data_IF_858970616065
#
_entry.id   IF_858970616065
#
_cell.length_a   1.000
_cell.length_b   1.000
_cell.length_c   1.000
_cell.angle_alpha   90.00
_cell.angle_beta   90.00
_cell.angle_gamma   90.00
#
_symmetry.space_group_name_H-M   'P 1'
#
loop_
_entity.id
_entity.type
_entity.pdbx_description
1 polymer ?
#
# COMPACT_ATOMS: atom_id res chain seq x y z
N UNK A 1 -7.25 26.92 -39.08
CA UNK A 1 -6.36 26.46 -37.90
C UNK A 1 -6.32 27.04 -36.46
N UNK A 2 -7.37 26.19 -35.31
CA UNK A 2 -7.31 27.16 -34.23
C UNK A 2 -6.00 26.83 -33.47
N UNK A 3 -4.85 27.28 -33.39
CA UNK A 3 -3.71 27.07 -32.32
C UNK A 3 -4.50 26.65 -30.57
N UNK A 4 -4.60 25.29 -30.56
CA UNK A 4 -4.87 25.11 -28.70
C UNK A 4 -3.67 26.07 -27.78
N UNK A 5 -4.56 26.86 -27.19
CA UNK A 5 -3.43 27.62 -26.18
C UNK A 5 -2.94 25.97 -25.00
N UNK A 6 -1.98 25.79 -24.43
CA UNK A 6 -1.40 24.98 -23.87
C UNK A 6 -2.42 25.15 -22.51
N UNK A 7 -2.76 24.13 -21.47
CA UNK A 7 -3.42 24.05 -20.05
C UNK A 7 -2.34 25.52 -19.51
N UNK A 8 -3.43 26.40 -18.95
CA UNK A 8 -2.17 26.69 -18.23
C UNK A 8 -2.16 25.93 -17.14
N UNK A 9 -0.66 26.21 -16.50
CA UNK A 9 -0.42 25.74 -14.98
C UNK A 9 -0.67 25.85 -14.10
N UNK A 10 -1.75 24.95 -13.33
CA UNK A 10 -2.28 25.70 -12.04
C UNK A 10 -0.63 25.66 -10.79
N UNK A 11 -0.61 27.24 -10.44
CA UNK A 11 0.22 27.64 -9.38
C UNK A 11 0.14 26.61 -7.94
N UNK A 12 0.64 26.76 -7.42
CA UNK A 12 0.62 25.73 -6.11
C UNK A 12 1.40 26.47 -4.89
N UNK A 13 1.52 27.64 -5.57
CA UNK A 13 2.47 28.08 -4.66
C UNK A 13 1.77 28.81 -3.23
N UNK A 14 0.49 28.73 -2.71
CA UNK A 14 -0.38 28.57 -1.72
C UNK A 14 -0.11 27.80 -0.78
N UNK A 15 0.13 26.50 -1.24
CA UNK A 15 0.15 25.37 -0.74
C UNK A 15 1.03 25.09 0.48
N UNK A 16 1.04 25.18 1.69
CA UNK A 16 1.79 25.03 2.60
C UNK A 16 1.66 23.63 3.58
N UNK A 17 0.78 22.86 3.22
CA UNK A 17 0.89 21.68 3.61
C UNK A 17 1.15 20.22 2.28
N UNK A 18 1.99 19.46 2.29
CA UNK A 18 1.65 18.01 1.67
C UNK A 18 1.66 17.10 1.91
N UNK A 19 0.17 15.79 1.47
CA UNK A 19 0.38 14.94 2.03
C UNK A 19 0.58 13.59 0.87
N UNK A 20 0.97 12.95 0.78
CA UNK A 20 1.67 11.98 -0.19
C UNK A 20 0.98 10.49 -0.06
N UNK A 21 0.80 10.15 -0.63
CA UNK A 21 0.47 8.58 -0.83
C UNK A 21 1.68 8.03 -1.36
N UNK A 22 1.56 6.78 -0.66
CA UNK A 22 3.25 5.64 -0.95
C UNK A 22 2.63 4.86 -1.83
N UNK A 23 2.13 3.67 -1.58
CA UNK A 23 2.20 3.08 -2.24
C UNK A 23 1.92 2.87 -3.72
N UNK A 24 2.79 2.36 -4.57
CA UNK A 24 2.21 2.95 -6.06
C UNK A 24 2.44 3.81 -6.39
N UNK A 25 2.48 5.03 -5.49
CA UNK A 25 2.94 6.40 -6.14
C UNK A 25 4.63 7.14 -5.56
N UNK A 26 5.07 6.60 -4.38
CA UNK A 26 6.40 7.33 -4.20
C UNK A 26 7.65 6.08 -5.32
N UNK A 27 6.82 4.97 -4.90
CA UNK A 27 7.45 4.18 -6.34
C UNK A 27 6.46 3.56 -7.00
N UNK A 28 7.21 2.74 -8.11
CA UNK A 28 6.06 2.29 -9.32
C UNK A 28 5.85 1.41 -8.73
N UNK A 29 4.30 1.22 -9.44
CA UNK A 29 3.84 0.14 -9.33
C UNK A 29 4.62 -1.31 -9.65
N UNK A 30 5.13 -1.38 -10.64
CA UNK A 30 5.99 -2.30 -11.32
C UNK A 30 6.75 -3.07 -10.42
N UNK A 31 7.23 -2.68 -8.89
CA UNK A 31 7.90 -2.70 -7.87
C UNK A 31 7.50 -4.08 -7.41
N UNK A 32 5.84 -4.39 -7.32
CA UNK A 32 4.82 -5.21 -7.37
C UNK A 32 5.29 -5.80 -5.88
N UNK A 33 5.23 -5.14 -4.96
CA UNK A 33 5.16 -5.17 -3.30
C UNK A 33 4.00 -6.20 -2.70
N UNK A 34 3.08 -5.77 -3.47
CA UNK A 34 1.05 -6.63 -3.19
C UNK A 34 1.13 -7.81 -3.30
N UNK A 35 1.93 -8.18 -4.30
CA UNK A 35 2.25 -9.86 -4.50
C UNK A 35 2.52 -10.45 -3.50
N UNK A 36 3.98 -9.90 -3.04
CA UNK A 36 4.20 -10.09 -1.73
C UNK A 36 3.73 -10.43 -0.42
N UNK A 37 2.68 -9.49 -0.30
CA UNK A 37 1.57 -9.30 0.93
C UNK A 37 0.84 -10.16 0.81
N UNK A 38 0.34 -10.45 -0.62
CA UNK A 38 -1.14 -10.92 -0.75
C UNK A 38 -0.73 -12.41 -0.14
N UNK A 39 0.92 -13.22 -0.99
CA UNK A 39 0.68 -14.40 0.08
C UNK A 39 1.36 -14.32 1.68
N UNK A 40 1.75 -13.48 2.16
CA UNK A 40 1.96 -13.43 3.31
C UNK A 40 0.54 -13.41 3.72
N UNK A 41 -0.53 -12.52 3.77
CA UNK A 41 -1.82 -12.91 4.41
C UNK A 41 -2.16 -13.46 4.02
N UNK A 42 -2.04 -14.73 3.26
CA UNK A 42 -2.62 -16.12 2.98
C UNK A 42 -2.28 -17.27 3.68
N UNK A 43 -1.04 -17.02 3.89
CA UNK A 43 0.31 -17.52 4.97
C UNK A 43 -0.27 -17.18 6.44
N UNK A 44 -0.67 -16.62 6.82
CA UNK A 44 -0.81 -15.81 8.22
C UNK A 44 -2.63 -16.81 8.42
N UNK A 45 -3.51 -16.16 7.12
CA UNK A 45 -4.73 -16.58 7.67
C UNK A 45 -4.82 -18.63 7.54
N UNK A 46 -3.60 -19.15 6.81
CA UNK A 46 -3.82 -20.84 7.01
C UNK A 46 -2.78 -20.87 8.76
N UNK A 47 -2.08 -20.44 8.98
CA UNK A 47 -1.79 -20.60 10.74
C UNK A 47 -2.58 -20.24 11.39
N UNK A 48 -3.65 -19.30 11.53
CA UNK A 48 -4.57 -18.78 12.64
C UNK A 48 -5.52 -20.17 12.04
N UNK A 49 -6.21 -20.75 10.85
CA UNK A 49 -7.53 -21.34 10.78
C UNK A 49 -7.12 -22.65 10.55
N UNK A 50 -5.61 -23.07 10.82
CA UNK A 50 -5.44 -24.74 9.81
C UNK A 50 -5.64 -24.79 8.72
N UNK A 51 -6.32 -23.89 7.71
CA UNK A 51 -7.15 -24.07 6.28
C UNK A 51 -5.94 -24.73 5.39
N UNK A 52 -5.90 -25.16 4.25
CA UNK A 52 -4.84 -25.05 3.15
C UNK A 52 -5.13 -23.70 1.99
N UNK A 53 -4.36 -23.78 1.55
CA UNK A 53 -3.93 -22.25 0.86
C UNK A 53 -4.85 -22.07 0.19
N UNK A 54 -6.02 -23.17 -0.54
CA UNK A 54 -7.16 -22.32 -0.98
C UNK A 54 -8.50 -22.26 -0.25
N UNK A 55 -8.44 -22.55 0.66
CA UNK A 55 -9.26 -22.45 1.62
C UNK A 55 -9.34 -21.35 2.35
N UNK A 56 -7.65 -21.27 2.88
CA UNK A 56 -7.01 -19.43 3.32
C UNK A 56 -7.64 -18.46 2.26
N UNK A 57 -7.14 -18.79 1.17
CA UNK A 57 -7.19 -17.60 0.36
C UNK A 57 -8.64 -17.24 -0.04
N UNK A 58 -9.66 -17.96 -0.03
CA UNK A 58 -11.23 -17.62 -0.29
C UNK A 58 -11.48 -16.82 1.34
N UNK A 59 -11.12 -17.50 1.92
CA UNK A 59 -11.22 -16.75 3.41
C UNK A 59 -10.55 -15.42 3.48
N UNK A 60 -9.43 -15.12 2.93
CA UNK A 60 -9.19 -13.84 3.33
C UNK A 60 -9.97 -12.93 2.27
N UNK A 61 -10.30 -13.23 1.09
CA UNK A 61 -11.19 -12.90 -0.03
C UNK A 61 -12.52 -12.36 0.75
N UNK A 62 -12.66 -13.31 1.40
CA UNK A 62 -14.51 -13.22 2.34
C UNK A 62 -14.49 -11.92 3.17
N UNK A 63 -13.15 -12.28 3.98
CA UNK A 63 -12.93 -11.21 5.38
C UNK A 63 -12.65 -9.76 4.72
N UNK A 64 -12.02 -9.70 3.22
CA UNK A 64 -11.60 -8.37 2.71
C UNK A 64 -13.25 -7.51 1.99
N UNK A 65 -13.85 -8.89 1.77
CA UNK A 65 -15.56 -8.08 1.17
C UNK A 65 -16.01 -7.52 2.44
N UNK A 66 -16.28 -8.19 3.40
CA UNK A 66 -17.37 -8.38 4.46
C UNK A 66 -17.10 -7.65 5.53
N UNK A 67 -15.66 -7.30 5.92
CA UNK A 67 -15.36 -6.42 6.78
C UNK A 67 -14.44 -5.28 6.48
N UNK A 68 -14.21 -5.29 5.08
CA UNK A 68 -13.55 -4.02 4.65
C UNK A 68 -12.37 -4.32 4.58
N UNK A 69 -11.33 -5.16 5.47
CA UNK A 69 -9.93 -5.77 5.39
C UNK A 69 -9.95 -7.31 5.93
N UNK A 70 -9.00 -7.63 5.66
CA UNK A 70 -8.60 -9.36 6.13
C UNK A 70 -8.19 -9.08 7.07
N UNK A 71 -7.36 -8.25 7.97
CA UNK A 71 -7.01 -7.64 8.79
C UNK A 71 -8.99 -8.01 9.93
N UNK A 72 -9.36 -6.75 9.41
CA UNK A 72 -10.79 -6.56 10.63
C UNK A 72 -11.73 -8.09 10.82
N UNK A 73 -11.45 -8.58 9.45
CA UNK A 73 -11.95 -10.05 9.78
C UNK A 73 -11.18 -10.68 10.54
N UNK A 74 -10.10 -10.69 10.61
CA UNK A 74 -9.30 -11.86 11.92
C UNK A 74 -9.72 -11.47 12.66
N UNK A 75 -9.51 -9.97 13.22
CA UNK A 75 -9.89 -9.68 14.95
C UNK A 75 -11.00 -10.01 15.27
N UNK A 76 -12.10 -9.70 13.79
CA UNK A 76 -13.37 -9.87 14.29
C UNK A 76 -13.69 -11.41 14.99
N UNK A 77 -13.44 -12.19 14.05
CA UNK A 77 -13.72 -13.44 13.99
C UNK A 77 -12.39 -14.58 14.41
N UNK A 78 -10.90 -13.95 14.82
CA UNK A 78 -10.03 -15.03 15.73
C UNK A 78 -9.56 -13.63 16.66
N UNK A 79 -8.75 -14.58 17.66
CA UNK A 79 -7.38 -13.88 18.34
C UNK A 79 -6.72 -13.58 17.85
N UNK A 80 -6.61 -12.11 17.13
CA UNK A 80 -5.52 -11.88 16.03
C UNK A 80 -5.22 -10.59 16.80
N UNK A 81 -3.88 -10.45 17.51
CA UNK A 81 -3.10 -9.51 17.23
C UNK A 81 -2.59 -8.34 16.13
N UNK A 82 -3.11 -6.84 16.20
CA UNK A 82 -3.30 -6.24 14.38
C UNK A 82 -1.50 -6.29 14.30
N UNK A 83 -0.62 -5.67 15.23
CA UNK A 83 0.76 -5.73 15.73
C UNK A 83 1.08 -6.35 14.96
N UNK A 84 1.28 -7.99 15.76
CA UNK A 84 1.91 -8.95 14.69
C UNK A 84 1.47 -9.15 13.57
N UNK A 85 0.21 -9.16 13.00
CA UNK A 85 -0.43 -9.26 11.65
C UNK A 85 0.56 -8.34 10.84
N UNK A 86 0.20 -7.26 11.10
CA UNK A 86 1.20 -5.70 10.59
C UNK A 86 2.37 -6.23 10.10
N UNK A 87 3.14 -6.62 11.00
CA UNK A 87 4.70 -7.04 10.67
C UNK A 87 4.90 -7.80 10.24
N UNK A 88 4.00 -8.79 10.26
CA UNK A 88 4.49 -10.22 9.50
C UNK A 88 4.27 -9.99 8.15
N UNK A 89 2.86 -9.50 7.60
CA UNK A 89 3.16 -9.70 6.44
C UNK A 89 3.80 -8.15 5.63
N UNK A 90 4.46 -7.48 6.35
CA UNK A 90 5.32 -6.43 5.68
C UNK A 90 6.78 -6.60 5.73
N UNK A 91 7.01 -7.87 6.07
CA UNK A 91 8.58 -8.62 6.25
C UNK A 91 8.88 -9.21 5.18
N UNK A 92 9.13 -7.99 4.03
CA UNK A 92 9.09 -8.83 2.44
C UNK A 92 10.38 -8.00 2.07
N UNK A 93 10.65 -8.83 0.96
CA UNK A 93 12.00 -7.97 -0.06
C UNK A 93 11.32 -6.77 -0.55
N UNK A 94 11.79 -5.71 -0.46
CA UNK A 94 11.96 -4.20 -0.81
C UNK A 94 12.78 -3.89 -1.86
N UNK A 95 13.90 -4.97 -2.20
CA UNK A 95 14.69 -4.85 -3.12
C UNK A 95 14.50 -3.85 -4.53
N UNK A 96 13.13 -4.35 -4.70
CA UNK A 96 13.07 -4.22 -6.18
C UNK A 96 12.23 -2.53 -6.19
N UNK A 97 12.09 -1.64 -4.90
CA UNK A 97 11.93 -0.36 -4.71
C UNK A 97 13.58 0.46 -4.34
N UNK A 98 13.66 0.77 -5.78
CA UNK A 98 15.12 1.80 -6.07
C UNK A 98 15.20 3.02 -5.51
N UNK A 99 16.65 3.78 -4.98
CA UNK A 99 16.66 4.37 -4.16
C UNK A 99 16.60 5.85 -5.66
N UNK A 100 15.57 7.06 -5.29
CA UNK A 100 15.08 8.14 -6.62
C UNK A 100 15.55 9.51 -5.92
N UNK A 101 17.05 9.93 -5.87
CA UNK A 101 17.45 10.39 -5.59
C UNK A 101 16.60 12.35 -5.89
N UNK A 102 16.01 12.06 -7.23
CA UNK A 102 15.61 13.63 -7.79
C UNK A 102 14.13 13.55 -7.36
N UNK A 103 13.33 12.50 -7.00
CA UNK A 103 12.15 12.70 -6.32
C UNK A 103 12.38 13.23 -4.79
N UNK A 104 13.19 12.50 -4.28
CA UNK A 104 13.75 12.72 -2.94
C UNK A 104 14.11 14.43 -3.01
N UNK A 105 14.95 15.14 -3.84
CA UNK A 105 15.14 15.96 -3.42
C UNK A 105 14.15 16.92 -4.12
N UNK A 106 13.31 16.73 -5.11
CA UNK A 106 11.84 17.31 -5.40
C UNK A 106 11.25 17.66 -4.34
N UNK A 107 11.18 16.55 -3.67
CA UNK A 107 9.95 16.76 -1.95
C UNK A 107 10.61 17.31 -1.42
N UNK A 108 11.95 16.99 -0.99
CA UNK A 108 12.60 18.25 0.07
C UNK A 108 12.85 19.73 -0.38
N UNK A 109 12.32 20.24 -1.59
CA UNK A 109 12.21 21.74 -2.51
C UNK A 109 10.86 22.33 -2.08
N UNK A 110 9.72 21.33 -2.11
CA UNK A 110 8.99 21.80 -1.59
C UNK A 110 8.34 22.96 -0.67
N UNK A 111 8.07 24.14 -0.47
CA UNK A 111 7.97 24.47 0.56
C UNK A 111 6.86 24.51 1.52
N UNK A 112 7.03 24.42 2.95
CA UNK A 112 6.33 23.78 3.73
C UNK A 112 6.06 22.97 4.42
N UNK A 113 5.07 22.07 5.01
CA UNK A 113 5.54 20.43 5.55
C UNK A 113 5.08 19.65 4.72
N UNK A 114 5.76 18.37 5.40
CA UNK A 114 5.63 17.01 4.28
C UNK A 114 5.11 16.57 4.98
#
# INVERSE_FOLDING_TARGET
MTEQSPPAVRSLSHVSDWVFDLDNTLYPRECDLWSQIDVRITSYVMEVTSLGFEAARELQKGYYRDYGTTLNGLMQRHEVDPEHFLKTVHTIDYSPVLAHPELVAAIADLPGRK
#
